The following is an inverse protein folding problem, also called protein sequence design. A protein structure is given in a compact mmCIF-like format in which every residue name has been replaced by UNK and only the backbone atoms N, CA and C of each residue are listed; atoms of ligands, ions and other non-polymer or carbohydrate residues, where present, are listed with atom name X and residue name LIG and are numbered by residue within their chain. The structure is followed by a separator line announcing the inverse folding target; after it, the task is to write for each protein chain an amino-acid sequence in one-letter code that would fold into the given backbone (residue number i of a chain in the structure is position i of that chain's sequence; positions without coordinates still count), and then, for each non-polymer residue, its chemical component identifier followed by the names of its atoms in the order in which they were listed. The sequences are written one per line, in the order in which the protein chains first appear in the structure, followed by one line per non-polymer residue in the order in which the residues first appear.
data_IF_526101585382
#
_entry.id   IF_526101585382
#
_cell.length_a   1.000
_cell.length_b   1.000
_cell.length_c   1.000
_cell.angle_alpha   90.00
_cell.angle_beta   90.00
_cell.angle_gamma   90.00
#
_symmetry.space_group_name_H-M   'P 1'
#
loop_
_entity.id
_entity.type
_entity.pdbx_description
1 polymer ?
#
# COMPACT_ATOMS: atom_id res chain seq x y z
N UNK A 1 15.72 -8.05 14.88
CA UNK A 1 14.86 -7.10 14.03
C UNK A 1 13.42 -6.77 14.93
N UNK A 2 13.03 -5.75 15.05
CA UNK A 2 12.01 -5.30 15.24
C UNK A 2 10.55 -5.46 14.38
N UNK A 3 9.85 -5.88 15.41
CA UNK A 3 8.37 -6.01 14.51
C UNK A 3 7.47 -4.98 14.69
N UNK A 4 6.87 -4.77 13.70
CA UNK A 4 5.97 -3.44 13.52
C UNK A 4 5.09 -4.05 12.66
N UNK A 5 3.71 -3.62 12.91
CA UNK A 5 2.37 -3.65 12.50
C UNK A 5 2.03 -2.18 11.46
N UNK A 6 1.82 -2.92 10.31
CA UNK A 6 1.39 -1.66 9.18
C UNK A 6 -0.44 -2.17 9.06
N UNK A 7 -1.04 -0.95 8.74
CA UNK A 7 -2.24 -0.95 8.32
C UNK A 7 -1.99 -0.04 6.78
N UNK A 8 -2.97 -0.31 5.98
CA UNK A 8 -2.77 0.42 4.88
C UNK A 8 -4.17 0.46 4.29
N UNK A 9 -4.31 1.63 3.51
CA UNK A 9 -5.78 1.78 2.41
C UNK A 9 -5.35 2.78 1.49
N UNK A 10 -6.20 3.19 0.25
CA UNK A 10 -6.05 3.77 -0.81
C UNK A 10 -7.78 4.15 -1.25
N UNK A 11 -8.09 5.49 -1.66
CA UNK A 11 -9.02 5.15 -1.62
C UNK A 11 -9.07 6.54 -3.05
N UNK A 12 -9.79 6.21 -4.44
CA UNK A 12 -9.99 7.51 -4.95
C UNK A 12 -11.67 7.76 -5.18
N UNK A 13 -11.59 9.04 -6.10
CA UNK A 13 -12.83 9.51 -5.99
C UNK A 13 -13.25 9.69 -7.86
N UNK A 14 -13.50 8.48 -8.34
CA UNK A 14 -13.21 7.91 -10.18
C UNK A 14 -11.96 7.43 -9.85
N UNK A 15 -11.76 7.04 -11.09
CA UNK A 15 -10.90 6.26 -11.42
C UNK A 15 -10.21 6.29 -12.95
N UNK A 16 -9.68 7.22 -13.74
CA UNK A 16 -8.85 8.21 -12.80
C UNK A 16 -9.36 8.99 -11.85
N UNK A 17 -8.77 9.95 -10.92
CA UNK A 17 -9.23 11.03 -10.11
C UNK A 17 -8.56 11.61 -9.09
N UNK A 18 -9.07 12.38 -8.05
CA UNK A 18 -8.45 12.48 -6.72
C UNK A 18 -8.44 11.54 -6.24
N UNK A 19 -7.52 11.22 -5.29
CA UNK A 19 -7.13 10.04 -4.70
C UNK A 19 -6.05 10.16 -2.89
N UNK A 20 -6.57 9.42 -2.73
CA UNK A 20 -5.81 9.29 -1.19
C UNK A 20 -5.52 8.10 -0.80
N UNK A 21 -4.31 8.10 0.41
CA UNK A 21 -3.35 6.90 0.68
C UNK A 21 -3.44 7.09 2.12
N UNK A 22 -3.48 6.01 3.02
CA UNK A 22 -3.34 6.31 4.84
C UNK A 22 -2.49 5.04 5.38
N UNK A 23 -1.34 5.51 5.86
CA UNK A 23 -0.95 4.34 7.10
C UNK A 23 -0.81 4.14 7.99
N UNK A 24 -0.93 3.53 9.34
CA UNK A 24 -0.85 3.19 10.55
C UNK A 24 0.11 2.65 10.90
N UNK A 25 1.23 2.63 11.53
CA UNK A 25 2.57 1.69 12.04
C UNK A 25 2.17 1.86 13.57
N UNK A 26 2.15 0.72 13.86
CA UNK A 26 2.05 0.43 15.41
C UNK A 26 3.82 -0.58 16.20
N UNK A 27 4.00 0.58 17.00
CA UNK A 27 5.20 -0.68 17.58
C UNK A 27 5.02 -0.42 19.17
N UNK A 28 4.60 -1.50 19.86
CA UNK A 28 4.41 -1.80 21.16
C UNK A 28 3.12 -0.37 21.74
N UNK A 29 3.43 0.28 21.99
CA UNK A 29 2.08 1.62 22.38
C UNK A 29 2.58 2.60 21.52
N UNK A 30 3.68 2.31 20.64
CA UNK A 30 3.92 3.83 19.92
C UNK A 30 2.81 3.34 18.37
N UNK A 31 2.03 4.51 18.07
CA UNK A 31 1.38 4.38 17.18
C UNK A 31 1.64 5.79 16.29
N UNK A 32 1.39 5.58 14.92
CA UNK A 32 1.96 6.70 14.17
C UNK A 32 1.03 6.73 12.65
N UNK A 33 0.60 7.27 12.46
CA UNK A 33 -0.67 7.77 11.51
C UNK A 33 0.24 8.39 10.02
N UNK A 34 -0.13 8.18 9.06
CA UNK A 34 0.57 9.04 7.95
C UNK A 34 -0.42 9.00 6.61
N UNK A 35 -0.83 10.05 6.16
CA UNK A 35 -1.72 10.28 5.18
C UNK A 35 -1.29 11.10 3.66
N UNK A 36 -1.79 11.18 2.41
CA UNK A 36 -1.60 12.18 1.77
C UNK A 36 -2.74 11.39 0.48
N UNK A 37 -2.17 12.77 -0.83
CA UNK A 37 -3.63 12.64 -1.71
C UNK A 37 -2.56 13.14 -2.62
N UNK A 38 -3.37 12.91 -3.83
CA UNK A 38 -3.01 13.12 -5.31
C UNK A 38 -3.97 13.60 -5.99
N UNK A 39 -4.24 14.57 -6.48
CA UNK A 39 -5.29 15.10 -7.70
C UNK A 39 -4.97 14.51 -8.95
N UNK A 40 -4.58 13.71 -9.36
CA UNK A 40 -5.36 12.75 -10.45
C UNK A 40 -4.29 11.02 -10.23
N UNK A 41 -5.07 10.29 -9.65
CA UNK A 41 -4.59 9.05 -9.71
C UNK A 41 -5.65 8.01 -9.70
N UNK A 42 -5.34 7.00 -9.43
CA UNK A 42 -5.68 5.53 -9.67
C UNK A 42 -5.96 4.92 -8.04
N UNK A 43 -7.08 4.13 -8.05
CA UNK A 43 -7.31 3.10 -6.64
C UNK A 43 -5.98 2.82 -6.08
N UNK A 44 -5.70 1.59 -6.93
CA UNK A 44 -3.94 1.00 -7.35
C UNK A 44 -3.03 1.63 -7.13
N UNK A 45 -2.94 3.04 -7.65
CA UNK A 45 -1.88 3.64 -6.83
C UNK A 45 -1.79 4.13 -5.39
N UNK A 46 -2.97 4.11 -5.50
CA UNK A 46 -3.10 5.19 -4.02
C UNK A 46 -2.84 3.63 -2.84
N UNK A 47 -3.42 2.34 -3.17
CA UNK A 47 -3.03 1.73 -2.34
C UNK A 47 -1.37 0.91 -2.54
N UNK A 48 -0.61 1.19 -3.36
CA UNK A 48 0.67 1.29 -3.47
C UNK A 48 1.01 1.94 -2.62
N UNK A 49 0.97 3.41 -2.80
CA UNK A 49 1.64 4.55 -2.26
C UNK A 49 1.60 4.23 -0.41
N UNK A 50 0.48 3.56 0.07
CA UNK A 50 0.28 3.49 1.23
C UNK A 50 1.39 2.45 1.75
N UNK A 51 1.72 1.26 1.45
CA UNK A 51 2.49 0.54 1.45
C UNK A 51 3.67 0.74 1.32
N UNK A 52 4.45 1.51 0.29
CA UNK A 52 5.42 1.92 0.07
C UNK A 52 5.59 3.57 1.40
N UNK A 53 4.58 4.43 1.37
CA UNK A 53 4.77 5.18 2.85
C UNK A 53 5.10 5.24 3.84
N UNK A 54 4.49 3.72 4.67
CA UNK A 54 4.44 3.13 5.43
C UNK A 54 5.85 2.57 5.71
N UNK A 55 6.25 1.74 4.78
CA UNK A 55 7.71 1.45 4.78
C UNK A 55 8.72 2.03 4.92
N UNK A 56 8.58 3.45 3.82
CA UNK A 56 9.79 4.39 4.13
C UNK A 56 9.91 4.77 5.48
N UNK A 57 8.83 5.68 5.86
CA UNK A 57 8.52 5.73 7.80
C UNK A 57 9.49 4.94 8.21
N UNK A 58 10.12 3.65 7.99
CA UNK A 58 11.16 2.54 9.10
C UNK A 58 12.02 3.51 9.15
N UNK A 59 13.06 3.42 10.00
CA UNK A 59 14.59 3.78 9.38
C UNK A 59 15.65 2.94 10.18
N UNK A 60 14.87 1.56 10.14
CA UNK A 60 15.60 0.67 10.29
C UNK A 60 15.25 -0.76 9.66
N UNK A 61 15.84 -1.66 8.97
CA UNK A 61 15.25 -2.75 8.66
C UNK A 61 14.51 -3.39 10.00
N UNK A 62 13.09 -3.56 9.37
CA UNK A 62 12.32 -4.66 10.57
C UNK A 62 11.59 -5.79 9.50
N UNK A 63 10.81 -6.17 10.83
CA UNK A 63 9.65 -7.26 10.43
C UNK A 63 8.64 -6.49 10.61
N UNK A 64 7.92 -7.06 9.68
CA UNK A 64 6.43 -6.02 9.29
C UNK A 64 5.40 -6.63 8.80
N UNK A 65 4.22 -6.82 9.92
CA UNK A 65 2.81 -7.41 9.46
C UNK A 65 2.21 -6.51 9.42
N UNK A 66 1.73 -6.52 7.53
CA UNK A 66 1.57 -5.38 6.94
C UNK A 66 -0.23 -6.42 6.61
N UNK A 67 -1.13 -5.24 6.99
CA UNK A 67 -2.70 -5.61 6.59
C UNK A 67 -3.33 -4.91 5.69
N UNK A 68 -3.77 -5.57 4.85
CA UNK A 68 -4.64 -4.49 3.76
C UNK A 68 -5.30 -5.18 2.93
N UNK A 69 -6.87 -4.48 2.60
CA UNK A 69 -7.57 -5.06 2.19
C UNK A 69 -7.58 -5.10 0.35
N UNK A 70 -6.57 -4.42 0.18
CA UNK A 70 -5.81 -4.67 -1.58
C UNK A 70 -5.25 -6.23 -2.08
N UNK A 71 -6.29 -6.61 -2.37
CA UNK A 71 -6.04 -7.83 -3.51
C UNK A 71 -5.38 -8.13 -4.47
N UNK A 72 -4.87 -7.01 -5.00
CA UNK A 72 -4.16 -6.24 -5.96
C UNK A 72 -2.79 -6.31 -5.73
N UNK A 73 -2.44 -5.39 -4.46
CA UNK A 73 -1.28 -5.57 -3.40
C UNK A 73 -0.92 -6.99 -3.29
N UNK A 74 -1.70 -7.91 -2.31
CA UNK A 74 -1.61 -8.62 -1.58
C UNK A 74 -1.04 -10.10 -2.58
N UNK A 75 -2.04 -9.88 -3.56
CA UNK A 75 -2.00 -10.93 -4.46
C UNK A 75 -0.44 -11.17 -5.34
N UNK A 76 -0.36 -9.59 -5.75
CA UNK A 76 1.15 -9.58 -6.48
C UNK A 76 2.06 -9.78 -5.85
N UNK A 77 2.37 -9.81 -4.31
CA UNK A 77 3.57 -9.62 -3.93
C UNK A 77 3.56 -11.19 -3.52
N UNK A 78 2.29 -11.64 -2.49
CA UNK A 78 2.22 -13.22 -1.92
C UNK A 78 2.44 -14.31 -3.56
N UNK A 79 2.09 -13.52 -4.39
CA UNK A 79 2.16 -15.42 -5.57
C UNK A 79 3.29 -14.80 -6.68
N UNK A 80 4.26 -13.69 -6.55
CA UNK A 80 5.35 -13.65 -7.20
C UNK A 80 5.16 -13.04 -8.06
N UNK A 81 3.49 -12.40 -8.59
CA UNK A 81 3.53 -11.78 -9.65
C UNK A 81 4.52 -10.51 -9.85
N UNK A 82 4.38 -9.36 -8.78
CA UNK A 82 4.98 -8.03 -9.32
C UNK A 82 6.75 -8.70 -9.67
N UNK A 83 7.44 -9.64 -8.56
CA UNK A 83 8.61 -9.91 -9.21
C UNK A 83 8.82 -10.68 -10.39
N UNK A 84 7.56 -11.34 -11.17
CA UNK A 84 7.88 -11.88 -12.03
C UNK A 84 7.65 -10.62 -13.49
N UNK A 85 6.62 -9.69 -12.95
CA UNK A 85 6.85 -8.40 -14.16
C UNK A 85 7.58 -7.85 -14.28
N UNK A 86 8.40 -7.51 -13.09
CA UNK A 86 9.99 -7.20 -12.91
C UNK A 86 10.83 -7.87 -13.55
N UNK A 87 11.43 -8.75 -13.78
CA UNK A 87 11.84 -10.01 -14.53
C UNK A 87 11.80 -9.88 -15.96
N UNK A 88 10.64 -9.62 -16.30
CA UNK A 88 10.24 -9.79 -17.86
C UNK A 88 10.56 -8.15 -18.21
N UNK A 89 10.41 -6.84 -17.38
CA UNK A 89 10.48 -5.81 -17.98
C UNK A 89 9.51 -5.34 -17.88
N UNK A 90 8.29 -5.33 -16.91
CA UNK A 90 7.41 -4.86 -16.75
C UNK A 90 6.19 -5.17 -17.55
N UNK A 91 6.00 -6.53 -17.77
CA UNK A 91 5.26 -7.41 -19.30
C UNK A 91 4.73 -8.24 -18.37
N UNK A 92 3.34 -8.48 -17.97
CA UNK A 92 2.64 -9.45 -17.76
C UNK A 92 2.78 -10.93 -18.55
N UNK A 93 2.33 -12.21 -18.34
CA UNK A 93 2.35 -13.79 -18.77
C UNK A 93 1.62 -13.52 -19.72
N UNK A 94 0.49 -12.62 -20.08
CA UNK A 94 -0.58 -12.15 -21.36
C UNK A 94 0.31 -11.41 -22.42
N UNK A 95 1.60 -11.08 -22.63
CA UNK A 95 2.33 -10.03 -22.63
C UNK A 95 1.96 -8.44 -22.74
N UNK A 96 0.91 -8.15 -22.07
CA UNK A 96 0.28 -6.93 -22.07
C UNK A 96 0.84 -6.85 -20.52
N UNK A 97 1.39 -4.86 -21.23
CA UNK A 97 1.98 -4.34 -20.19
C UNK A 97 1.83 -4.21 -18.15
N UNK A 98 2.60 -4.22 -17.12
CA UNK A 98 2.15 -4.43 -16.15
C UNK A 98 2.11 -3.05 -15.87
N UNK A 99 0.71 -2.59 -14.77
CA UNK A 99 1.20 -1.10 -14.81
C UNK A 99 1.28 -0.90 -13.32
N UNK A 100 1.80 0.51 -13.09
CA UNK A 100 2.35 0.90 -11.87
C UNK A 100 3.86 0.78 -11.45
N UNK A 101 4.34 0.17 -12.54
CA UNK A 101 6.26 -0.11 -12.90
C UNK A 101 6.81 0.50 -11.65
N UNK A 102 6.78 2.03 -11.56
CA UNK A 102 7.77 2.93 -11.06
C UNK A 102 7.00 2.81 -9.50
N UNK A 103 5.74 2.68 -8.96
CA UNK A 103 5.37 2.10 -8.10
C UNK A 103 6.04 0.72 -7.47
N UNK A 104 5.61 -0.46 -8.37
CA UNK A 104 6.19 -1.85 -7.66
C UNK A 104 7.51 -1.64 -7.60
N UNK A 105 8.83 -1.26 -8.63
CA UNK A 105 10.11 -0.88 -8.21
C UNK A 105 10.39 -0.69 -6.57
N UNK A 106 10.00 0.85 -6.71
CA UNK A 106 9.86 1.08 -5.10
C UNK A 106 9.41 0.10 -3.93
N UNK A 107 8.59 -0.34 -4.43
CA UNK A 107 7.59 -1.31 -3.65
C UNK A 107 8.34 -2.59 -3.10
N UNK A 108 9.04 -3.33 -3.99
CA UNK A 108 9.50 -4.54 -3.96
C UNK A 108 11.06 -4.31 -3.64
N UNK A 109 11.95 -3.18 -3.67
CA UNK A 109 12.81 -3.22 -3.56
C UNK A 109 12.76 -2.36 -1.68
N UNK A 110 11.51 -1.87 -0.79
CA UNK A 110 11.43 -2.34 0.51
C UNK A 110 11.18 -3.18 0.78
N UNK A 111 10.61 -4.32 -0.20
CA UNK A 111 10.53 -5.39 0.85
C UNK A 111 11.31 -6.62 0.71
N UNK A 112 12.64 -6.10 0.32
CA UNK A 112 14.38 -7.12 0.07
C UNK A 112 14.65 -5.95 1.79
N UNK A 113 14.65 -4.63 1.86
CA UNK A 113 15.39 -3.85 3.16
C UNK A 113 14.52 -4.61 4.19
N UNK A 114 13.18 -5.29 4.41
CA UNK A 114 12.11 -5.22 5.25
C UNK A 114 11.26 -6.87 5.42
N UNK A 115 11.31 -7.39 6.15
CA UNK A 115 10.98 -8.45 6.17
C UNK A 115 9.13 -8.64 5.71
N UNK A 116 8.57 -8.74 5.08
CA UNK A 116 6.88 -8.44 5.17
C UNK A 116 6.51 -9.41 5.06
N UNK A 117 5.37 -9.75 5.95
CA UNK A 117 4.59 -10.80 6.54
C UNK A 117 3.38 -10.31 5.56
N UNK A 118 2.51 -10.98 4.69
CA UNK A 118 1.46 -10.35 4.12
C UNK A 118 -0.12 -11.24 4.89
N UNK A 119 -1.04 -9.80 4.92
CA UNK A 119 -2.31 -10.52 5.82
C UNK A 119 -3.17 -9.34 4.55
N UNK A 120 -4.14 -10.42 4.27
CA UNK A 120 -5.10 -10.03 3.28
C UNK A 120 -6.27 -9.64 4.38
N UNK A 121 -7.26 -8.39 4.50
CA UNK A 121 -8.49 -8.36 5.37
C UNK A 121 -9.29 -7.89 4.61
N UNK A 122 -10.37 -8.44 4.40
CA UNK A 122 -11.85 -8.40 3.96
C UNK A 122 -12.09 -6.89 4.37
N UNK A 123 -12.38 -6.55 2.75
CA UNK A 123 -12.67 -4.35 3.24
C UNK A 123 -13.89 -4.17 3.83
N UNK A 124 -13.57 -3.71 4.77
CA UNK A 124 -14.74 -2.87 5.72
C UNK A 124 -15.36 -3.90 6.90
N UNK A 125 -14.36 -5.00 6.73
CA UNK A 125 -14.75 -5.69 8.07
C UNK A 125 -14.21 -5.00 9.78
N UNK A 126 -14.23 -6.28 10.32
CA UNK A 126 -14.00 -5.80 11.57
C UNK A 126 -12.68 -5.26 12.18
N UNK A 127 -11.88 -4.33 11.01
CA UNK A 127 -10.33 -4.09 12.21
C UNK A 127 -10.26 -2.56 11.73
N UNK A 128 -10.51 -2.14 13.31
CA UNK A 128 -10.65 -0.92 13.19
C UNK A 128 -9.82 0.00 13.13
N UNK A 129 -8.13 -0.33 12.65
CA UNK A 129 -6.92 0.37 12.21
C UNK A 129 -7.38 0.17 10.42
N UNK A 130 -7.80 -0.90 9.95
CA UNK A 130 -7.92 -0.38 8.24
C UNK A 130 -9.11 0.37 8.25
N UNK A 131 -10.20 0.37 9.19
CA UNK A 131 -11.39 1.45 8.67
C UNK A 131 -10.56 2.67 9.33
N UNK A 132 -10.23 3.20 10.21
CA UNK A 132 -9.35 4.65 10.30
C UNK A 132 -8.43 5.11 9.01
N UNK A 133 -7.53 4.07 8.57
CA UNK A 133 -6.92 4.35 7.18
C UNK A 133 -8.12 4.45 6.47
N UNK A 134 -8.82 4.11 5.80
CA UNK A 134 -10.00 4.19 5.21
C UNK A 134 -10.43 5.54 5.30
N UNK A 135 -10.97 5.70 6.54
CA UNK A 135 -11.21 7.44 6.90
C UNK A 135 -10.09 8.31 6.66
N UNK A 136 -9.34 8.02 6.98
CA UNK A 136 -7.74 9.12 6.33
C UNK A 136 -7.75 9.37 4.35
N UNK A 137 -8.11 8.19 4.30
CA UNK A 137 -7.61 8.22 2.43
C UNK A 137 -9.12 8.80 2.07
N UNK A 138 -9.78 8.86 2.23
CA UNK A 138 -11.14 9.68 1.73
C UNK A 138 -10.88 11.11 2.29
N UNK A 139 -10.76 11.22 3.75
CA UNK A 139 -10.06 12.90 3.83
C UNK A 139 -9.20 13.48 2.99
N UNK A 140 -8.35 12.98 2.47
CA UNK A 140 -7.11 13.54 1.53
C UNK A 140 -7.84 13.62 0.65
N UNK A 141 -8.78 12.80 -0.42
CA UNK A 141 -9.01 12.92 -1.68
C UNK A 141 -10.10 14.34 -1.51
N UNK A 142 -10.90 13.88 -0.68
CA UNK A 142 -12.47 14.80 -0.22
C UNK A 142 -11.29 16.26 -0.50
N UNK A 143 -10.47 16.63 0.28
CA UNK A 143 -9.70 18.00 0.89
C UNK A 143 -9.29 18.55 -0.95
N UNK A 144 -8.73 17.43 -1.57
CA UNK A 144 -8.45 17.88 -3.12
C UNK A 144 -9.36 18.45 -4.11
N UNK A 145 -10.37 17.08 -3.78
CA UNK A 145 -11.56 17.93 -4.70
C UNK A 145 -12.02 19.18 -4.50
N UNK A 146 -12.18 19.47 -3.09
CA UNK A 146 -12.64 20.73 -2.63
C UNK A 146 -14.18 20.48 -2.73
#
# INVERSE_FOLDING_TARGET
MKTVTLYTDGACSGNPGPGGWAAILMFGEHKKELSGGEANTTNNRMELTAVIRGLEALKEPCQVELYSDSKYVIDALEKGWAKGWQARGWVKSDKKPALNPDLWEKLLALCETHRVNLHWVKGHASNPYNNRCDELAVAQWQRIKG
#
